data_IF_375685323820
#
_entry.id   IF_375685323820
#
_cell.length_a   1.000
_cell.length_b   1.000
_cell.length_c   1.000
_cell.angle_alpha   90.00
_cell.angle_beta   90.00
_cell.angle_gamma   90.00
#
_symmetry.space_group_name_H-M   'P 1'
#
loop_
_entity.id
_entity.type
_entity.pdbx_description
1 polymer ?
#
# COMPACT_ATOMS: atom_id res chain seq x y z
N UNK A 1 14.01 6.27 -6.56
CA UNK A 1 12.32 6.87 -6.23
C UNK A 1 12.06 6.66 -5.07
N UNK A 2 11.35 7.47 -4.81
CA UNK A 2 10.77 7.70 -3.08
C UNK A 2 9.28 6.35 -2.86
N UNK A 3 9.64 5.65 -2.52
CA UNK A 3 8.33 4.82 -2.11
C UNK A 3 7.84 4.90 -0.55
N UNK A 4 5.94 4.75 -0.83
CA UNK A 4 5.49 5.37 0.74
C UNK A 4 4.92 3.94 0.71
N UNK A 5 4.96 3.69 1.78
CA UNK A 5 4.41 2.57 2.68
C UNK A 5 2.90 3.34 3.44
N UNK A 6 2.11 3.21 2.59
CA UNK A 6 0.85 3.87 3.69
C UNK A 6 0.38 2.74 4.65
N UNK A 7 -0.32 3.06 5.65
CA UNK A 7 -1.31 2.98 6.40
C UNK A 7 -2.50 2.49 6.03
N UNK A 8 -3.38 1.16 6.10
CA UNK A 8 -4.32 1.02 5.77
C UNK A 8 -5.28 1.22 6.71
N UNK A 9 -6.00 2.25 5.92
CA UNK A 9 -7.19 2.80 7.18
C UNK A 9 -8.68 2.15 6.99
N UNK A 10 -9.02 1.41 6.05
CA UNK A 10 -9.87 0.13 5.73
C UNK A 10 -10.64 -0.65 7.14
N UNK A 11 -11.80 0.32 7.75
CA UNK A 11 -12.04 -0.71 8.95
C UNK A 11 -12.00 -2.44 8.55
N UNK A 12 -11.67 -3.53 9.81
CA UNK A 12 -10.93 -4.64 9.54
C UNK A 12 -9.49 -4.95 8.97
N UNK A 13 -9.30 -3.80 8.39
CA UNK A 13 -7.68 -4.26 7.68
C UNK A 13 -6.83 -4.36 8.81
N UNK A 14 -5.89 -5.12 8.93
CA UNK A 14 -4.45 -5.49 9.70
C UNK A 14 -3.27 -5.81 9.24
N UNK A 15 -3.24 -6.06 7.77
CA UNK A 15 -2.14 -6.20 6.92
C UNK A 15 -1.39 -4.76 6.48
N UNK A 16 -0.29 -5.68 6.11
CA UNK A 16 0.79 -4.46 5.98
C UNK A 16 1.40 -4.82 4.08
N UNK A 17 1.35 -3.81 3.56
CA UNK A 17 1.63 -4.86 1.57
C UNK A 17 3.19 -5.20 2.23
N UNK A 18 4.33 -4.32 2.98
CA UNK A 18 5.36 -4.68 2.88
C UNK A 18 5.68 -4.57 4.36
N UNK A 19 6.83 -6.13 4.71
CA UNK A 19 7.37 -5.62 6.57
C UNK A 19 8.30 -5.12 6.31
N UNK A 20 9.10 -4.99 7.32
CA UNK A 20 10.45 -4.64 7.44
C UNK A 20 11.22 -5.35 6.82
N UNK A 21 10.93 -6.24 6.15
CA UNK A 21 11.86 -7.31 5.55
C UNK A 21 12.16 -6.51 4.18
N UNK A 22 11.08 -7.04 3.53
CA UNK A 22 10.61 -6.22 2.20
C UNK A 22 11.26 -4.72 1.93
N UNK A 23 11.05 -4.06 3.01
CA UNK A 23 11.20 -2.61 2.86
C UNK A 23 12.89 -2.49 3.23
N UNK A 24 13.50 -3.17 3.56
CA UNK A 24 15.53 -3.88 3.32
C UNK A 24 15.49 -3.88 2.38
N UNK A 25 15.39 -4.53 1.82
CA UNK A 25 15.19 -5.20 0.58
C UNK A 25 15.22 -4.21 -0.36
N UNK A 26 14.00 -3.75 -0.65
CA UNK A 26 14.24 -2.09 -1.28
C UNK A 26 14.67 -0.89 -1.00
N UNK A 27 15.16 -0.96 0.21
CA UNK A 27 16.47 0.46 0.34
C UNK A 27 17.62 0.16 -0.16
N UNK A 28 17.72 -1.17 0.09
CA UNK A 28 18.86 -1.82 -0.70
C UNK A 28 19.36 -1.99 -2.22
N UNK A 29 18.59 -1.79 -2.80
CA UNK A 29 17.98 -1.89 -4.17
C UNK A 29 18.72 0.08 -4.24
N UNK A 30 18.42 1.27 -3.40
CA UNK A 30 18.97 2.15 -3.84
C UNK A 30 17.54 3.07 -3.72
N UNK A 31 16.43 3.02 -3.31
CA UNK A 31 15.16 3.41 -3.09
C UNK A 31 15.15 3.83 -1.72
N UNK A 32 14.62 5.38 -1.74
CA UNK A 32 14.00 5.95 -0.40
C UNK A 32 13.09 5.36 -0.16
N UNK A 33 12.91 4.89 1.16
CA UNK A 33 11.56 4.20 1.62
C UNK A 33 10.97 5.00 2.91
N UNK A 34 9.85 5.95 2.62
CA UNK A 34 8.68 6.18 4.04
C UNK A 34 7.68 5.45 4.21
N UNK A 35 7.64 5.14 5.38
CA UNK A 35 6.24 4.48 6.44
C UNK A 35 5.79 4.99 7.42
N UNK A 36 4.59 5.33 6.68
CA UNK A 36 3.39 5.98 7.59
C UNK A 36 3.35 5.61 9.29
N UNK A 37 3.64 6.42 10.04
CA UNK A 37 3.29 5.95 11.56
C UNK A 37 1.89 4.75 11.36
N UNK A 38 2.34 4.23 12.72
CA UNK A 38 2.08 3.04 12.61
C UNK A 38 0.93 2.12 11.43
N UNK A 39 2.15 1.94 10.39
CA UNK A 39 1.45 1.27 9.09
C UNK A 39 1.57 -0.18 9.21
N UNK A 40 2.63 -0.74 10.05
CA UNK A 40 2.59 -2.34 10.35
C UNK A 40 2.06 -2.86 11.59
N UNK A 41 1.39 -1.37 12.35
CA UNK A 41 1.28 -1.79 14.00
C UNK A 41 0.13 -2.74 14.29
N UNK A 42 -0.81 -3.14 13.39
CA UNK A 42 -1.43 -3.88 13.58
C UNK A 42 -1.34 -5.17 12.95
N UNK A 43 -0.13 -5.61 12.51
CA UNK A 43 0.63 -6.87 11.56
C UNK A 43 1.58 -7.14 12.92
N UNK A 44 1.73 -6.20 13.78
CA UNK A 44 2.98 -6.57 14.57
C UNK A 44 3.95 -6.16 14.41
N UNK A 45 4.39 -4.69 13.63
CA UNK A 45 5.68 -4.58 13.52
C UNK A 45 5.32 -2.94 13.50
N UNK A 46 6.33 -2.65 14.15
CA UNK A 46 7.03 -1.61 15.37
C UNK A 46 7.45 -0.35 14.18
N UNK A 47 6.93 1.03 14.36
CA UNK A 47 7.72 2.34 14.00
C UNK A 47 9.46 1.84 13.84
N UNK A 48 10.07 1.61 14.75
CA UNK A 48 11.43 1.37 15.08
C UNK A 48 11.73 0.09 14.04
N UNK A 49 10.98 -0.80 14.08
CA UNK A 49 11.70 -2.10 13.13
C UNK A 49 11.71 -1.54 11.97
N UNK A 50 10.64 -0.24 11.20
CA UNK A 50 10.82 -0.21 10.19
C UNK A 50 11.77 1.02 9.72
N UNK A 51 12.42 1.92 10.83
CA UNK A 51 13.44 2.40 10.63
C UNK A 51 14.79 2.28 10.74
N UNK A 52 14.67 0.69 11.21
CA UNK A 52 15.82 0.02 11.09
C UNK A 52 16.00 -0.51 9.95
N UNK A 53 14.84 -1.38 9.21
CA UNK A 53 15.04 -1.71 7.79
C UNK A 53 15.51 -0.45 6.82
N UNK A 54 15.39 0.81 7.43
CA UNK A 54 16.02 1.56 6.27
C UNK A 54 14.83 2.48 5.66
N UNK A 55 13.60 3.01 6.66
CA UNK A 55 12.66 3.80 6.35
C UNK A 55 12.93 4.87 7.20
N UNK A 56 11.95 6.02 6.47
CA UNK A 56 11.72 7.26 7.10
C UNK A 56 10.33 7.31 8.22
N UNK A 57 10.08 7.41 9.17
CA UNK A 57 8.45 7.46 9.49
C UNK A 57 7.81 9.07 9.43
N UNK A 58 6.86 8.91 8.60
CA UNK A 58 6.58 9.93 8.52
C UNK A 58 4.81 9.88 8.92
N UNK A 59 4.42 11.54 9.67
CA UNK A 59 3.33 11.36 10.49
C UNK A 59 1.79 11.43 9.44
N UNK A 60 2.32 11.97 8.85
CA UNK A 60 0.60 11.94 7.88
C UNK A 60 0.57 11.50 6.47
N UNK A 61 -0.82 11.30 5.85
CA UNK A 61 -0.53 10.34 4.94
C UNK A 61 -0.88 11.36 3.73
N UNK A 62 -1.22 13.14 3.55
CA UNK A 62 -1.16 13.75 2.91
C UNK A 62 0.46 14.26 2.84
N UNK A 63 1.48 14.15 3.82
CA UNK A 63 2.70 14.30 3.60
C UNK A 63 3.80 12.82 2.71
N UNK A 64 3.01 11.62 2.79
CA UNK A 64 3.42 10.74 2.21
C UNK A 64 2.85 10.92 0.62
N UNK A 65 1.80 11.34 0.05
CA UNK A 65 1.47 11.61 -0.99
C UNK A 65 2.34 12.87 -1.37
N UNK A 66 2.57 13.81 -0.72
CA UNK A 66 3.59 15.23 -1.48
C UNK A 66 4.68 14.55 -1.81
N UNK A 67 5.25 13.62 -1.05
CA UNK A 67 6.89 13.33 -0.69
C UNK A 67 6.68 12.00 -1.84
N UNK A 68 6.31 11.18 -2.19
CA UNK A 68 6.46 9.71 -2.59
C UNK A 68 6.33 10.14 -4.53
N UNK A 69 7.18 9.49 -4.79
CA UNK A 69 7.01 8.71 -5.67
C UNK A 69 6.07 7.96 -6.77
N UNK A 70 5.63 7.24 -5.37
CA UNK A 70 5.25 6.11 -5.88
C UNK A 70 4.30 5.38 -4.09
N UNK A 71 3.22 5.53 -4.09
CA UNK A 71 2.55 4.82 -2.52
C UNK A 71 1.74 3.64 -2.76
N UNK A 72 1.97 2.86 -1.55
CA UNK A 72 0.79 1.34 -1.66
C UNK A 72 0.60 1.24 -0.09
N UNK A 73 -0.24 -0.05 -0.23
CA UNK A 73 -1.46 -0.12 0.68
C UNK A 73 -2.34 -1.70 0.11
N UNK A 74 -2.24 -1.98 1.38
CA UNK A 74 -3.03 -2.92 1.16
C UNK A 74 -4.48 -3.04 0.13
N UNK A 75 -5.04 -2.12 0.74
CA UNK A 75 -6.61 -2.49 0.00
C UNK A 75 -6.81 -1.22 -0.78
N UNK A 76 -8.04 -1.19 -1.28
CA UNK A 76 -8.58 0.03 -1.82
C UNK A 76 -7.93 1.30 -1.70
N UNK A 77 -7.98 2.78 -2.27
CA UNK A 77 -8.12 3.56 -1.26
C UNK A 77 -9.48 4.35 -1.68
N UNK A 78 -9.34 5.32 -0.15
CA UNK A 78 -10.59 5.66 0.39
C UNK A 78 -10.96 6.89 -0.13
N UNK A 79 -11.89 7.69 -0.13
CA UNK A 79 -12.58 8.45 -0.30
C UNK A 79 -11.82 10.03 -0.09
N UNK A 80 -11.35 9.86 1.56
CA UNK A 80 -10.54 10.88 2.01
C UNK A 80 -9.20 10.88 1.75
N UNK A 81 -8.54 9.96 0.49
CA UNK A 81 -7.63 9.87 -0.32
C UNK A 81 -7.48 10.47 -1.38
N UNK A 82 -8.58 10.72 -2.19
CA UNK A 82 -8.35 10.90 -3.56
C UNK A 82 -8.29 11.92 -4.00
N UNK A 83 -8.57 13.16 -2.99
CA UNK A 83 -7.66 14.34 -3.06
C UNK A 83 -6.02 14.63 -3.13
N UNK A 84 -5.30 13.61 -2.52
CA UNK A 84 -4.43 13.38 -2.02
C UNK A 84 -3.06 13.10 -3.60
N UNK A 85 -4.10 12.30 -4.47
CA UNK A 85 -3.20 11.45 -4.99
C UNK A 85 -3.05 12.53 -6.40
N UNK A 86 -1.55 12.51 -7.16
CA UNK A 86 -1.10 13.32 -7.75
C UNK A 86 -0.92 12.58 -9.25
N UNK A 87 -0.73 13.65 -10.31
CA UNK A 87 -0.71 13.27 -11.43
C UNK A 87 0.64 12.77 -11.72
N UNK A 88 0.46 11.53 -12.14
CA UNK A 88 1.83 10.97 -12.52
C UNK A 88 2.44 10.13 -11.49
N UNK A 89 1.57 10.15 -10.07
CA UNK A 89 2.27 9.23 -8.97
C UNK A 89 2.13 7.93 -9.28
N UNK A 90 2.78 6.83 -9.08
CA UNK A 90 1.99 5.18 -8.88
C UNK A 90 1.47 5.33 -7.82
N UNK A 91 0.34 4.49 -8.15
CA UNK A 91 -0.16 4.11 -6.54
C UNK A 91 -0.43 2.09 -7.36
N UNK A 92 -0.48 1.70 -5.76
CA UNK A 92 -0.77 0.04 -5.61
C UNK A 92 -1.74 -0.27 -4.38
N UNK A 93 -2.44 -0.55 -5.08
CA UNK A 93 -3.18 -1.53 -3.82
C UNK A 93 -4.00 -2.31 -4.62
N UNK A 94 -4.94 -2.83 -3.95
CA UNK A 94 -6.02 -4.07 -4.27
C UNK A 94 -7.04 -3.14 -4.59
N UNK A 95 -7.46 -2.44 -5.65
CA UNK A 95 -8.36 -1.15 -6.55
C UNK A 95 -9.81 -1.99 -6.53
N UNK A 96 -9.72 -3.65 -7.03
CA UNK A 96 -11.29 -3.86 -7.21
C UNK A 96 -11.94 -2.87 -8.04
N UNK A 97 -11.62 -2.60 -9.80
CA UNK A 97 -12.37 -1.26 -9.73
C UNK A 97 -14.16 -1.71 -9.90
N UNK A 98 -14.16 -3.09 -10.16
CA UNK A 98 -15.72 -3.19 -10.70
C UNK A 98 -16.73 -3.20 -9.67
N UNK A 99 -15.96 -3.18 -8.04
CA UNK A 99 -16.59 -3.05 -7.29
C UNK A 99 -16.81 -1.34 -6.38
N UNK A 100 -15.55 -0.82 -6.81
CA UNK A 100 -15.33 0.78 -6.57
C UNK A 100 -15.26 1.72 -7.57
N UNK A 101 -16.26 2.37 -8.39
CA UNK A 101 -16.49 3.40 -9.19
C UNK A 101 -16.12 4.34 -9.02
N UNK A 102 -16.47 5.03 -7.94
CA UNK A 102 -15.88 6.28 -7.00
C UNK A 102 -14.32 6.43 -7.14
N UNK A 103 -13.56 5.33 -6.61
CA UNK A 103 -12.54 5.07 -6.93
C UNK A 103 -11.51 5.37 -8.38
N UNK A 104 -12.48 4.37 -9.01
CA UNK A 104 -11.75 4.63 -10.28
C UNK A 104 -11.88 5.88 -11.45
N UNK A 105 -12.74 6.53 -11.08
CA UNK A 105 -13.46 8.23 -10.99
C UNK A 105 -12.06 8.77 -11.10
N UNK A 106 -11.58 8.71 -9.56
CA UNK A 106 -10.80 9.74 -8.60
C UNK A 106 -9.51 9.09 -9.63
N UNK A 107 -9.10 8.28 -9.55
CA UNK A 107 -8.06 7.44 -10.42
C UNK A 107 -7.63 8.15 -11.66
N UNK A 108 -9.00 8.38 -12.70
CA UNK A 108 -9.07 8.98 -13.81
C UNK A 108 -8.81 10.50 -13.90
N UNK A 109 -9.59 10.78 -12.65
CA UNK A 109 -9.41 12.65 -12.57
C UNK A 109 -7.58 12.71 -11.82
N UNK A 110 -7.29 12.30 -11.08
CA UNK A 110 -6.13 12.26 -10.94
C UNK A 110 -4.90 11.75 -11.74
N UNK A 111 -5.05 11.47 -12.80
CA UNK A 111 -3.61 10.86 -13.87
C UNK A 111 -2.86 10.27 -13.78
N UNK A 112 -2.66 10.00 -12.21
CA UNK A 112 -2.40 8.99 -12.10
C UNK A 112 -1.69 7.13 -12.62
N UNK A 113 -0.71 7.08 -12.31
CA UNK A 113 -0.59 5.33 -12.76
C UNK A 113 -0.10 4.56 -12.09
N UNK A 114 -1.80 3.91 -11.97
CA UNK A 114 -2.24 2.37 -10.93
C UNK A 114 -2.02 1.43 -11.57
N UNK A 115 -1.53 0.62 -10.28
CA UNK A 115 -1.18 -0.71 -10.33
C UNK A 115 -2.32 -1.70 -9.60
N UNK A 116 -2.84 -2.54 -9.93
CA UNK A 116 -3.71 -3.27 -9.17
C UNK A 116 -2.64 -4.68 -8.69
N UNK A 117 -3.13 -4.96 -7.44
CA UNK A 117 -2.12 -6.02 -7.11
C UNK A 117 -2.49 -7.52 -6.94
N UNK A 118 -4.36 -7.35 -7.48
CA UNK A 118 -4.74 -8.66 -7.99
C UNK A 118 -4.26 -8.94 -8.48
N UNK A 119 -4.09 -8.59 -10.07
CA UNK A 119 -3.66 -9.48 -11.03
C UNK A 119 -1.87 -9.24 -11.53
N UNK A 120 -0.84 -8.96 -10.36
CA UNK A 120 -0.07 -8.77 -9.96
C UNK A 120 1.21 -10.14 -10.30
N UNK A 121 0.60 -11.18 -10.08
CA UNK A 121 0.82 -12.54 -10.14
C UNK A 121 0.96 -13.28 -11.81
N UNK A 122 1.69 -14.21 -11.47
CA UNK A 122 1.30 -15.33 -12.88
C UNK A 122 0.14 -16.08 -13.08
N UNK A 123 -0.07 -16.61 -11.98
CA UNK A 123 -1.19 -17.29 -11.38
C UNK A 123 -2.18 -17.06 -11.07
N UNK A 124 -2.37 -15.28 -10.96
CA UNK A 124 -3.42 -14.99 -10.58
C UNK A 124 -3.40 -13.91 -9.22
N UNK A 125 -4.15 -13.98 -8.20
CA UNK A 125 -4.09 -13.08 -7.01
C UNK A 125 -3.48 -13.84 -5.76
N UNK A 126 -2.61 -13.86 -5.36
CA UNK A 126 -1.87 -14.00 -4.25
C UNK A 126 -2.66 -13.91 -3.53
N UNK A 127 -3.50 -13.13 -2.98
CA UNK A 127 -4.57 -12.95 -1.82
C UNK A 127 -6.05 -13.82 -2.27
N UNK A 128 -6.10 -14.07 -3.39
CA UNK A 128 -7.12 -14.80 -3.31
C UNK A 128 -7.10 -16.55 -2.94
N UNK A 129 -5.68 -16.79 -3.64
CA UNK A 129 -4.89 -18.36 -2.58
C UNK A 129 -4.64 -18.59 -1.55
N UNK A 130 -4.16 -17.09 -0.57
CA UNK A 130 -3.84 -17.11 0.69
C UNK A 130 -5.34 -17.67 1.43
N UNK A 131 -6.28 -16.83 1.01
CA UNK A 131 -8.09 -16.68 1.48
C UNK A 131 -8.76 -17.82 1.09
N UNK A 132 -8.26 -18.78 0.37
CA UNK A 132 -8.40 -19.80 -0.61
C UNK A 132 -8.26 -20.74 0.29
N UNK A 133 -6.74 -21.19 0.65
CA UNK A 133 -5.91 -21.62 1.63
C UNK A 133 -6.59 -21.73 3.10
N UNK A 134 -6.65 -20.91 3.57
CA UNK A 134 -7.27 -20.03 5.04
C UNK A 134 -9.00 -21.13 4.86
N UNK A 135 -9.43 -20.63 3.77
CA UNK A 135 -10.68 -21.48 3.75
C UNK A 135 -10.88 -22.52 3.84
N UNK A 136 -9.98 -23.48 3.41
CA UNK A 136 -9.95 -24.70 3.65
C UNK A 136 -9.27 -25.45 4.90
N UNK A 137 -8.74 -24.26 5.54
CA UNK A 137 -8.13 -24.78 6.24
C UNK A 137 -8.42 -25.13 8.42
N UNK A 138 -9.68 -23.85 7.97
CA UNK A 138 -11.00 -23.67 8.94
C UNK A 138 -12.29 -23.64 8.45
N UNK A 139 -12.94 -24.16 7.46
CA UNK A 139 -13.79 -24.12 7.18
C UNK A 139 -14.19 -25.67 7.17
#
# INVERSE_FOLDING_TARGET
MIFGLLRDIKEGEYRVICTPTEVATIAAAGHTVLAQKDCGKAAGFSNEAYEKAGAEIVESAEEMYARCDMVAKVKEFEESEYGLIRENQIILGCIHPAGHPEEVDAILKSKCIAFTAEDCHRYGSPNCEAAGKQGALFG
#
